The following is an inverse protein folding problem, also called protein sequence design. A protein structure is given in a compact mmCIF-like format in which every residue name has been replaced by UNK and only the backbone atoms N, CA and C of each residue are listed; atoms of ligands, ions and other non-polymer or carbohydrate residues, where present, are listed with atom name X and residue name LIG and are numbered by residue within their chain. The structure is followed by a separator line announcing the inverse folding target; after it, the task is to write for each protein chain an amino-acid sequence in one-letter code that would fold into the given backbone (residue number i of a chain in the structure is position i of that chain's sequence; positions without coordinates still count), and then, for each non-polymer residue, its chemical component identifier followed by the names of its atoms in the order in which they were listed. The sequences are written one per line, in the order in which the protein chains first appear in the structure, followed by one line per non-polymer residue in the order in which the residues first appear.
data_IF_466763931064
#
_entry.id   IF_466763931064
#
_cell.length_a   1.000
_cell.length_b   1.000
_cell.length_c   1.000
_cell.angle_alpha   90.00
_cell.angle_beta   90.00
_cell.angle_gamma   90.00
#
_symmetry.space_group_name_H-M   'P 1'
#
loop_
_entity.id
_entity.type
_entity.pdbx_description
1 polymer ?
#
# COMPACT_ATOMS: atom_id res chain seq x y z
N UNK A 1 -8.85 -17.87 24.42
CA UNK A 1 -9.87 -17.26 25.54
C UNK A 1 -11.02 -16.59 24.89
N UNK A 2 -11.94 -17.10 24.58
CA UNK A 2 -13.26 -15.87 24.19
C UNK A 2 -13.20 -14.70 24.83
N UNK A 3 -13.35 -13.61 24.78
CA UNK A 3 -13.59 -12.56 25.00
C UNK A 3 -14.55 -12.42 25.84
N UNK A 4 -14.53 -11.62 27.04
CA UNK A 4 -15.71 -11.43 28.10
C UNK A 4 -16.73 -10.30 27.79
N UNK A 5 -18.09 -11.01 27.43
CA UNK A 5 -19.51 -9.78 27.03
C UNK A 5 -18.97 -8.23 27.55
N UNK A 6 -19.05 -7.57 26.65
CA UNK A 6 -18.95 -5.86 27.00
C UNK A 6 -17.58 -5.41 26.91
N UNK A 7 -16.65 -5.90 26.57
CA UNK A 7 -14.95 -5.58 26.04
C UNK A 7 -15.22 -4.91 24.96
N UNK A 8 -14.56 -3.70 25.32
CA UNK A 8 -14.40 -2.86 24.08
C UNK A 8 -13.26 -3.09 23.09
N UNK A 9 -13.48 -3.19 22.74
CA UNK A 9 -12.48 -3.40 21.25
C UNK A 9 -11.60 -2.38 20.23
N UNK A 10 -10.30 -1.89 21.23
CA UNK A 10 -9.94 -0.68 20.57
C UNK A 10 -8.35 -1.68 19.67
N UNK A 11 -8.12 -1.39 18.44
CA UNK A 11 -7.35 -1.51 17.66
C UNK A 11 -6.48 -0.74 17.92
N UNK A 12 -4.98 -0.77 18.09
CA UNK A 12 -4.07 -0.18 18.28
C UNK A 12 -3.32 -0.05 16.84
N UNK A 13 -3.24 -0.73 16.07
CA UNK A 13 -2.05 -1.04 15.48
C UNK A 13 -2.78 -2.32 14.46
N UNK A 14 -2.39 -2.42 12.92
CA UNK A 14 -3.24 -3.29 11.91
C UNK A 14 -2.64 -4.52 12.28
N UNK A 15 -1.91 -5.05 12.54
CA UNK A 15 -1.56 -6.94 13.03
C UNK A 15 -2.85 -7.00 14.35
N UNK A 16 -2.78 -5.99 15.06
CA UNK A 16 -4.10 -5.99 16.11
C UNK A 16 -5.28 -6.04 15.70
N UNK A 17 -5.83 -5.25 14.68
CA UNK A 17 -7.09 -5.68 14.13
C UNK A 17 -7.24 -6.75 12.94
N UNK A 18 -6.33 -7.42 12.70
CA UNK A 18 -6.12 -8.27 12.20
C UNK A 18 -6.61 -9.55 13.29
N UNK A 19 -5.83 -9.75 14.32
CA UNK A 19 -6.12 -10.63 15.42
C UNK A 19 -7.52 -10.49 15.47
N UNK A 20 -7.99 -9.46 15.90
CA UNK A 20 -9.38 -9.42 17.04
C UNK A 20 -10.55 -9.65 15.74
N UNK A 21 -10.22 -9.46 14.02
CA UNK A 21 -11.24 -10.27 13.27
C UNK A 21 -10.92 -11.57 13.09
N UNK A 22 -10.01 -12.54 13.41
CA UNK A 22 -9.19 -13.98 13.54
C UNK A 22 -10.47 -14.24 14.89
N UNK A 23 -10.06 -13.76 16.05
CA UNK A 23 -10.62 -13.87 17.15
C UNK A 23 -12.46 -14.11 16.97
N UNK A 24 -12.54 -13.12 16.79
CA UNK A 24 -13.80 -13.00 16.39
C UNK A 24 -15.06 -14.51 15.24
N UNK A 25 -14.02 -14.23 14.00
CA UNK A 25 -14.34 -15.23 13.16
C UNK A 25 -14.11 -16.91 14.00
N UNK A 26 -13.55 -17.08 14.27
CA UNK A 26 -13.44 -18.27 14.95
C UNK A 26 -14.54 -18.67 16.32
N UNK A 27 -14.96 -17.55 16.85
CA UNK A 27 -16.41 -17.63 17.46
C UNK A 27 -17.04 -17.31 17.02
N UNK A 28 -17.34 -16.50 15.66
CA UNK A 28 -18.62 -17.12 14.69
C UNK A 28 -18.95 -18.05 14.47
N UNK A 29 -17.52 -18.78 13.86
CA UNK A 29 -17.16 -20.51 13.63
C UNK A 29 -18.09 -21.20 14.41
N UNK A 30 -17.61 -21.06 15.85
CA UNK A 30 -17.79 -21.83 16.78
C UNK A 30 -19.57 -21.74 17.29
N UNK A 31 -20.17 -21.27 16.74
CA UNK A 31 -21.72 -21.29 17.11
C UNK A 31 -21.77 -19.86 18.29
N UNK A 32 -20.45 -19.19 18.71
CA UNK A 32 -20.77 -18.25 19.93
C UNK A 32 -21.53 -17.19 19.59
N UNK A 33 -22.81 -17.45 19.73
CA UNK A 33 -23.43 -16.11 18.87
C UNK A 33 -22.83 -14.97 20.41
N UNK A 34 -22.43 -13.76 19.40
CA UNK A 34 -22.06 -12.60 20.05
C UNK A 34 -23.32 -11.62 20.13
N UNK A 35 -24.45 -11.84 20.79
CA UNK A 35 -25.46 -10.77 21.04
C UNK A 35 -25.64 -9.41 21.31
N UNK A 36 -24.76 -9.30 21.82
CA UNK A 36 -24.67 -7.97 22.64
C UNK A 36 -23.19 -7.16 22.46
N UNK A 37 -22.53 -7.33 21.63
CA UNK A 37 -21.26 -6.47 20.54
C UNK A 37 -21.50 -6.04 19.15
N UNK A 38 -22.61 -4.94 19.28
CA UNK A 38 -22.24 -4.61 17.81
C UNK A 38 -21.15 -3.58 18.12
N UNK A 39 -20.12 -3.41 17.14
CA UNK A 39 -19.48 -2.50 16.98
C UNK A 39 -20.08 -1.21 17.05
N UNK A 40 -19.71 0.17 17.83
CA UNK A 40 -19.85 1.44 18.46
C UNK A 40 -19.73 2.25 16.95
N UNK A 41 -20.06 3.26 16.52
CA UNK A 41 -19.45 4.24 15.36
C UNK A 41 -17.89 4.50 15.76
N UNK A 42 -17.38 4.37 17.25
CA UNK A 42 -16.34 4.92 17.37
C UNK A 42 -15.32 3.68 17.23
N UNK A 43 -15.76 2.12 17.83
CA UNK A 43 -14.82 1.33 17.11
C UNK A 43 -14.81 1.14 15.56
N UNK A 44 -16.11 1.31 14.72
CA UNK A 44 -15.84 1.34 13.19
C UNK A 44 -15.02 2.38 12.56
N UNK A 45 -14.71 3.70 13.43
CA UNK A 45 -13.84 4.43 12.70
C UNK A 45 -12.75 3.96 13.29
N UNK A 46 -12.17 3.37 14.06
CA UNK A 46 -10.99 3.10 14.96
C UNK A 46 -10.13 2.21 13.65
N UNK A 47 -10.81 0.90 13.65
CA UNK A 47 -10.94 -0.05 12.05
C UNK A 47 -10.92 0.80 11.09
N UNK A 48 -11.02 1.80 10.54
CA UNK A 48 -11.40 2.25 9.49
C UNK A 48 -9.35 3.26 9.64
N UNK A 49 -9.37 4.00 10.61
CA UNK A 49 -7.92 4.73 11.15
C UNK A 49 -7.23 4.06 10.89
N UNK A 50 -7.01 2.39 11.61
CA UNK A 50 -5.92 1.54 11.54
C UNK A 50 -5.38 0.98 10.16
N UNK A 51 -6.87 0.88 9.08
CA UNK A 51 -6.57 0.98 8.24
C UNK A 51 -5.82 1.85 7.17
N UNK A 52 -6.31 2.72 7.30
CA UNK A 52 -6.07 4.17 6.72
C UNK A 52 -4.76 4.40 7.13
N UNK A 53 -3.87 4.56 7.75
CA UNK A 53 -2.73 4.59 8.70
C UNK A 53 -1.78 3.60 8.13
N UNK A 54 -2.00 2.60 7.92
CA UNK A 54 -1.27 1.44 8.08
C UNK A 54 -1.14 1.83 6.37
N UNK A 55 -2.15 1.91 5.20
CA UNK A 55 -2.31 1.34 3.83
C UNK A 55 -1.37 3.09 3.60
N UNK A 56 -1.31 4.27 4.11
CA UNK A 56 -1.34 4.72 3.70
C UNK A 56 0.55 5.93 4.18
N UNK A 57 1.11 5.40 4.84
CA UNK A 57 2.42 5.00 5.47
C UNK A 57 2.89 4.28 4.71
N UNK A 58 2.52 2.73 4.40
CA UNK A 58 3.10 1.76 3.89
C UNK A 58 3.55 2.43 2.08
N UNK A 59 2.42 3.01 1.97
CA UNK A 59 1.82 3.31 0.71
C UNK A 59 2.95 4.65 0.22
N UNK A 60 3.30 5.54 1.37
CA UNK A 60 4.07 5.80 1.12
C UNK A 60 5.68 6.09 0.80
N UNK A 61 6.06 5.31 1.83
CA UNK A 61 7.20 4.24 1.52
C UNK A 61 7.24 3.89 0.02
N UNK A 62 6.20 2.88 -0.47
CA UNK A 62 6.50 2.45 -1.84
C UNK A 62 6.50 3.69 -2.62
N UNK A 63 5.64 4.59 -2.66
CA UNK A 63 6.09 5.72 -3.51
C UNK A 63 7.55 6.64 -3.60
N UNK A 64 7.66 6.75 -2.65
CA UNK A 64 9.06 7.35 -2.31
C UNK A 64 10.24 6.43 -2.97
N UNK A 65 10.23 5.15 -3.22
CA UNK A 65 11.05 4.36 -3.35
C UNK A 65 11.18 3.81 -5.15
N UNK A 66 9.61 4.70 -5.41
CA UNK A 66 9.20 4.13 -7.32
C UNK A 66 10.17 4.50 -7.99
N UNK A 67 10.87 5.97 -8.00
CA UNK A 67 11.64 6.95 -8.56
C UNK A 67 12.94 6.28 -8.82
N UNK A 68 13.28 5.54 -7.77
CA UNK A 68 15.15 4.71 -7.63
C UNK A 68 14.61 3.55 -8.46
N UNK A 69 13.40 2.64 -8.00
CA UNK A 69 13.37 1.69 -9.05
C UNK A 69 13.02 1.50 -10.49
N UNK A 70 12.70 3.06 -10.96
CA UNK A 70 12.08 3.29 -12.60
C UNK A 70 13.29 3.77 -13.06
N UNK A 71 14.45 4.50 -12.09
CA UNK A 71 15.62 5.07 -12.80
C UNK A 71 16.71 3.88 -12.39
N UNK A 72 16.87 2.57 -11.67
CA UNK A 72 17.76 1.04 -12.15
C UNK A 72 16.81 0.75 -14.17
N UNK A 73 15.62 0.48 -13.81
CA UNK A 73 14.91 -0.16 -14.75
C UNK A 73 15.56 0.58 -15.90
N UNK A 74 15.37 2.29 -16.17
CA UNK A 74 15.37 2.44 -17.33
C UNK A 74 17.13 3.36 -17.04
N UNK A 75 17.79 2.84 -16.25
CA UNK A 75 19.51 3.31 -16.34
C UNK A 75 20.09 4.47 -15.79
N UNK A 76 18.75 5.31 -15.43
CA UNK A 76 19.38 7.00 -14.79
C UNK A 76 19.71 6.84 -14.01
N UNK A 77 19.59 5.77 -12.73
CA UNK A 77 20.54 5.99 -11.79
C UNK A 77 21.52 4.75 -11.88
N UNK A 78 22.73 5.92 -11.94
CA UNK A 78 24.25 4.81 -11.92
C UNK A 78 24.69 4.27 -10.89
N UNK A 79 24.17 4.51 -9.82
CA UNK A 79 24.71 3.79 -8.12
C UNK A 79 24.62 2.52 -8.35
N UNK A 80 24.21 1.63 -9.18
CA UNK A 80 24.18 0.33 -9.39
C UNK A 80 25.17 -0.51 -10.65
N UNK A 81 25.95 0.50 -10.99
CA UNK A 81 27.25 0.71 -11.81
C UNK A 81 26.90 0.28 -13.04
N UNK A 82 25.50 -0.63 -13.80
CA UNK A 82 25.19 -1.34 -14.80
C UNK A 82 25.18 -0.54 -16.08
N UNK A 83 25.17 -0.80 -17.27
CA UNK A 83 25.06 0.30 -18.72
C UNK A 83 23.97 -0.82 -19.09
N UNK A 84 23.68 -1.79 -18.97
CA UNK A 84 22.52 -2.84 -18.67
C UNK A 84 21.68 -2.51 -17.43
N UNK A 85 20.94 -2.69 -16.80
CA UNK A 85 19.75 -3.23 -16.49
C UNK A 85 20.01 -4.80 -16.36
N UNK A 86 20.74 -5.73 -15.43
CA UNK A 86 20.91 -7.07 -15.83
C UNK A 86 18.88 -7.85 -14.88
N UNK A 87 18.93 -8.74 -15.34
CA UNK A 87 17.74 -9.52 -15.00
C UNK A 87 17.08 -9.16 -13.02
N UNK A 88 18.41 -9.67 -12.63
CA UNK A 88 18.73 -9.21 -11.14
C UNK A 88 18.12 -7.65 -10.51
N UNK A 89 19.09 -6.77 -11.04
CA UNK A 89 18.25 -5.26 -10.98
C UNK A 89 17.11 -5.28 -11.41
N UNK A 90 16.51 -5.40 -12.66
CA UNK A 90 15.27 -5.57 -12.47
C UNK A 90 14.12 -6.32 -11.84
N UNK A 91 14.03 -7.69 -11.16
CA UNK A 91 13.85 -7.97 -10.20
C UNK A 91 14.06 -7.23 -9.13
N UNK A 92 14.92 -6.51 -8.77
CA UNK A 92 15.39 -6.10 -7.26
C UNK A 92 14.33 -4.51 -7.55
N UNK A 93 14.07 -4.05 -8.47
CA UNK A 93 13.65 -2.67 -8.42
C UNK A 93 12.14 -3.31 -8.62
N UNK A 94 11.35 -4.39 -9.42
CA UNK A 94 10.60 -4.55 -9.09
C UNK A 94 9.87 -4.38 -7.86
N UNK A 95 10.81 -5.43 -6.67
CA UNK A 95 10.35 -5.65 -5.52
C UNK A 95 10.65 -4.95 -4.23
N UNK A 96 11.16 -3.66 -4.49
CA UNK A 96 11.41 -2.25 -3.36
C UNK A 96 10.12 -1.56 -4.36
N UNK A 97 9.33 -1.50 -5.42
CA UNK A 97 8.69 -0.51 -5.95
C UNK A 97 7.24 -1.17 -5.44
N UNK A 98 7.37 -2.27 -6.00
CA UNK A 98 6.11 -2.82 -5.91
C UNK A 98 5.40 -4.23 -5.04
N UNK A 99 6.67 -4.72 -4.50
CA UNK A 99 6.54 -5.91 -3.61
C UNK A 99 6.26 -5.72 -2.26
N UNK A 100 6.58 -4.52 -1.74
CA UNK A 100 6.24 -3.99 -0.48
C UNK A 100 4.29 -3.79 -0.45
N UNK A 101 4.19 -2.97 -1.24
CA UNK A 101 2.25 -3.47 -1.85
C UNK A 101 1.90 -4.34 -2.01
N UNK A 102 2.44 -5.15 -2.82
CA UNK A 102 1.48 -6.52 -3.22
C UNK A 102 1.58 -7.32 -1.83
N UNK A 103 2.43 -7.41 -1.17
CA UNK A 103 2.85 -8.21 0.20
C UNK A 103 1.79 -7.48 1.21
N UNK A 104 1.75 -6.28 1.35
CA UNK A 104 0.29 -5.87 2.03
C UNK A 104 -0.85 -6.34 1.52
N UNK A 105 -1.21 -6.10 0.46
CA UNK A 105 -2.64 -6.17 -0.37
C UNK A 105 -2.61 -7.89 -0.50
N UNK A 106 -1.93 -8.70 -0.75
CA UNK A 106 -1.88 -9.87 -0.46
C UNK A 106 -2.23 -10.63 1.26
N UNK A 107 -1.40 -9.60 2.63
CA UNK A 107 -1.76 -10.17 3.61
C UNK A 107 -3.40 -9.32 4.12
N UNK A 108 -3.78 -8.26 3.29
CA UNK A 108 -4.81 -7.84 3.85
C UNK A 108 -6.10 -8.61 2.91
N UNK A 109 -5.89 -9.08 1.66
CA UNK A 109 -6.73 -10.53 1.00
C UNK A 109 -6.99 -11.16 1.86
N UNK A 110 -6.03 -11.82 2.39
CA UNK A 110 -6.07 -12.85 3.47
C UNK A 110 -6.97 -13.22 4.61
N UNK A 111 -6.44 -11.39 5.19
CA UNK A 111 -7.87 -11.05 5.63
C UNK A 111 -9.60 -11.02 5.73
N UNK A 112 -9.72 -10.85 4.44
CA UNK A 112 -11.06 -10.33 3.74
C UNK A 112 -11.49 -12.19 3.68
N UNK A 113 -10.68 -13.59 3.94
CA UNK A 113 -10.96 -14.57 3.96
C UNK A 113 -12.16 -14.65 4.94
N UNK A 114 -12.02 -13.94 6.21
CA UNK A 114 -12.45 -14.17 7.35
C UNK A 114 -13.59 -13.43 7.65
N UNK A 115 -14.07 -12.96 6.32
CA UNK A 115 -15.46 -12.45 5.83
C UNK A 115 -16.91 -12.91 6.18
N UNK A 116 -17.00 -13.54 7.92
CA UNK A 116 -17.90 -13.88 7.69
C UNK A 116 -19.38 -13.38 8.98
N UNK A 117 -19.95 -13.69 8.99
CA UNK A 117 -20.56 -12.87 10.36
C UNK A 117 -21.15 -11.55 10.20
N UNK A 118 -21.74 -10.87 11.05
CA UNK A 118 -22.31 -9.49 10.74
C UNK A 118 -21.10 -8.76 11.82
N UNK A 119 -20.46 -9.32 12.72
CA UNK A 119 -19.66 -8.77 13.81
C UNK A 119 -18.12 -8.22 12.94
N UNK A 120 -17.94 -10.29 12.42
CA UNK A 120 -16.29 -10.31 11.83
C UNK A 120 -16.61 -9.45 10.18
N UNK A 121 -17.68 -8.94 9.58
CA UNK A 121 -18.07 -8.14 8.30
C UNK A 121 -18.20 -6.96 8.20
N UNK A 122 -18.49 -6.46 9.52
CA UNK A 122 -18.49 -5.04 10.19
C UNK A 122 -17.05 -4.59 10.51
N UNK A 123 -16.04 -5.05 11.20
CA UNK A 123 -14.53 -5.14 11.03
C UNK A 123 -13.87 -4.97 10.04
N UNK A 124 -14.31 -6.33 9.49
CA UNK A 124 -12.83 -6.35 7.89
C UNK A 124 -13.39 -4.92 6.72
N UNK A 125 -14.87 -4.92 6.91
CA UNK A 125 -14.99 -3.89 5.81
C UNK A 125 -14.78 -2.35 6.51
N UNK A 126 -14.57 -2.10 7.72
CA UNK A 126 -13.76 -0.92 7.99
C UNK A 126 -12.76 -0.96 7.78
N UNK A 127 -11.99 -2.20 8.09
CA UNK A 127 -10.92 -2.07 7.90
C UNK A 127 -10.08 -2.10 6.61
N UNK A 128 -10.80 -2.83 5.34
CA UNK A 128 -10.45 -2.30 3.71
C UNK A 128 -10.93 -1.37 3.46
N UNK A 129 -11.95 -0.73 4.27
CA UNK A 129 -12.44 1.17 3.76
C UNK A 129 -10.99 1.96 4.05
N UNK A 130 -11.10 1.44 5.51
CA UNK A 130 -9.71 2.46 5.63
C UNK A 130 -8.12 2.24 4.80
N UNK A 131 -8.24 0.71 4.21
CA UNK A 131 -6.99 0.65 3.34
C UNK A 131 -6.79 0.95 2.20
N UNK A 132 -8.49 1.43 1.72
CA UNK A 132 -8.61 1.44 -0.14
C UNK A 132 -8.88 3.41 0.03
N UNK A 133 -9.36 3.88 1.19
CA UNK A 133 -9.35 5.12 0.96
C UNK A 133 -7.68 5.91 1.54
N UNK A 134 -6.82 5.07 2.89
CA UNK A 134 -5.28 5.48 2.51
C UNK A 134 -4.29 5.04 0.99
N UNK A 135 -4.80 3.71 0.56
CA UNK A 135 -4.26 3.71 -0.75
C UNK A 135 -4.62 5.28 -1.98
N UNK A 136 -6.16 5.67 -1.74
CA UNK A 136 -6.25 6.19 -3.01
C UNK A 136 -5.76 7.96 -1.96
N UNK A 137 -5.89 8.17 -1.08
CA UNK A 137 -4.99 9.36 -0.86
C UNK A 137 -3.41 9.72 -1.18
N UNK A 138 -2.75 8.34 -0.85
CA UNK A 138 -1.52 7.85 -1.33
C UNK A 138 -0.98 8.26 -2.84
N UNK A 139 -2.11 7.63 -3.93
CA UNK A 139 -1.37 7.50 -5.05
C UNK A 139 -1.85 9.45 -5.33
N UNK A 140 -3.40 9.93 -5.15
CA UNK A 140 -2.81 12.05 -5.50
C UNK A 140 -2.35 12.10 -4.60
N UNK A 141 -1.57 11.96 -3.85
CA UNK A 141 -0.56 13.20 -3.42
C UNK A 141 0.36 12.58 -3.64
N UNK A 142 1.48 11.66 -4.37
CA UNK A 142 2.13 11.15 -4.92
C UNK A 142 2.12 11.31 -5.91
N UNK A 143 0.80 11.29 -7.07
CA UNK A 143 0.46 11.86 -8.48
C UNK A 143 1.17 13.29 -8.79
N UNK A 144 0.42 13.81 -7.54
CA UNK A 144 0.66 15.86 -7.50
C UNK A 144 1.87 16.24 -7.07
N UNK A 145 2.49 15.20 -6.28
CA UNK A 145 3.94 15.25 -6.06
C UNK A 145 4.89 14.97 -6.54
N UNK A 146 5.00 13.92 -7.46
CA UNK A 146 6.33 13.89 -8.72
C UNK A 146 5.33 14.53 -9.87
N UNK A 147 4.38 15.28 -10.17
CA UNK A 147 4.24 16.71 -11.13
C UNK A 147 4.81 17.59 -10.69
N UNK A 148 4.78 18.14 -9.31
CA UNK A 148 5.46 18.98 -8.91
C UNK A 148 6.60 18.88 -9.47
N UNK A 149 7.69 18.06 -8.48
CA UNK A 149 8.78 17.81 -8.62
C UNK A 149 9.13 18.12 -10.61
N UNK A 150 8.33 17.42 -11.43
CA UNK A 150 8.68 17.42 -12.57
C UNK A 150 8.65 19.05 -13.20
N UNK A 151 7.65 19.54 -13.06
CA UNK A 151 7.76 20.90 -13.58
C UNK A 151 7.95 22.27 -12.91
N UNK A 152 7.55 21.80 -11.35
CA UNK A 152 8.07 23.52 -10.64
C UNK A 152 9.59 23.25 -10.37
N UNK A 153 10.21 21.48 -9.96
CA UNK A 153 11.41 21.46 -9.35
C UNK A 153 12.85 21.54 -10.48
N UNK A 154 12.28 20.35 -11.66
CA UNK A 154 12.88 19.92 -12.48
C UNK A 154 13.03 20.97 -13.61
N UNK A 155 13.19 22.53 -13.54
CA UNK A 155 13.11 23.29 -14.32
C UNK A 155 14.46 23.43 -14.97
N UNK A 156 15.43 24.20 -16.15
CA UNK A 156 16.43 23.92 -17.06
C UNK A 156 17.54 24.87 -16.43
N UNK A 157 16.83 25.58 -15.34
CA UNK A 157 17.81 26.60 -14.46
C UNK A 157 18.17 26.12 -13.02
N UNK A 158 16.96 25.45 -12.34
CA UNK A 158 17.37 23.86 -11.32
C UNK A 158 18.79 23.29 -11.76
N UNK A 159 18.12 22.84 -12.75
CA UNK A 159 18.75 21.29 -13.27
C UNK A 159 20.07 21.97 -13.50
N UNK A 160 20.88 22.98 -14.25
CA UNK A 160 22.02 23.47 -14.85
C UNK A 160 22.55 23.93 -13.22
N UNK A 161 21.83 24.79 -12.03
CA UNK A 161 22.36 24.93 -10.95
C UNK A 161 23.19 23.51 -10.23
N UNK A 162 22.22 22.31 -10.06
CA UNK A 162 22.36 21.21 -9.52
C UNK A 162 23.22 20.84 -10.51
N UNK A 163 23.64 20.68 -11.28
CA UNK A 163 24.79 20.02 -12.17
C UNK A 163 26.04 20.55 -11.83
N UNK A 164 26.21 22.60 -11.80
CA UNK A 164 27.56 22.99 -11.25
C UNK A 164 27.63 22.28 -9.92
N UNK A 165 26.59 22.26 -8.49
CA UNK A 165 27.16 21.84 -7.72
C UNK A 165 27.40 20.88 -7.44
N UNK A 166 26.96 19.52 -8.16
CA UNK A 166 27.29 18.21 -7.96
C UNK A 166 28.68 17.98 -8.55
N UNK A 167 29.05 18.77 -9.68
CA UNK A 167 30.27 18.69 -10.27
C UNK A 167 31.33 19.19 -9.20
N UNK A 168 30.82 20.51 -8.58
CA UNK A 168 32.02 20.67 -7.27
C UNK A 168 32.02 19.82 -6.42
N UNK A 169 31.21 19.04 -6.22
CA UNK A 169 31.31 17.78 -5.60
C UNK A 169 32.10 16.68 -6.05
N UNK A 170 33.10 16.84 -7.13
CA UNK A 170 33.87 15.48 -7.69
C UNK A 170 33.16 14.49 -7.69
N UNK A 171 31.73 14.39 -7.61
CA UNK A 171 31.35 13.11 -8.21
C UNK A 171 31.68 12.78 -9.72
N UNK A 172 32.11 11.70 -9.91
CA UNK A 172 32.91 10.82 -10.91
C UNK A 172 32.52 11.16 -12.37
N UNK A 173 31.94 12.69 -13.19
CA UNK A 173 31.94 12.69 -14.31
C UNK A 173 32.93 13.74 -14.78
N UNK A 174 32.95 13.72 -15.98
CA UNK A 174 34.23 14.27 -16.79
C UNK A 174 33.52 15.70 -16.88
N UNK A 175 32.61 16.36 -16.89
CA UNK A 175 31.93 17.75 -17.45
C UNK A 175 30.86 18.33 -16.62
N UNK A 176 30.36 19.08 -16.24
CA UNK A 176 29.09 19.30 -16.26
C UNK A 176 28.42 19.53 -17.56
N UNK A 177 28.49 19.28 -18.38
CA UNK A 177 27.59 18.48 -19.45
C UNK A 177 27.07 17.22 -19.09
N UNK A 178 28.31 16.47 -18.46
CA UNK A 178 28.11 15.15 -18.26
C UNK A 178 26.67 15.17 -17.06
N UNK A 179 27.28 16.17 -16.07
CA UNK A 179 26.37 15.78 -14.90
C UNK A 179 24.77 16.13 -15.11
N UNK A 180 24.69 17.36 -15.95
CA UNK A 180 23.73 17.97 -16.55
C UNK A 180 22.78 16.86 -17.39
N UNK A 181 23.32 16.23 -18.13
CA UNK A 181 22.35 15.22 -18.51
C UNK A 181 22.14 14.05 -17.99
N UNK A 182 22.52 13.90 -16.89
CA UNK A 182 22.53 12.48 -15.92
C UNK A 182 21.45 13.49 -15.30
N UNK A 183 21.10 14.56 -14.50
CA UNK A 183 20.35 15.04 -13.58
C UNK A 183 18.93 16.05 -14.43
N UNK A 184 18.80 15.61 -15.71
CA UNK A 184 18.15 16.21 -16.58
C UNK A 184 17.28 14.54 -16.71
N UNK A 185 18.10 13.37 -17.16
CA UNK A 185 17.31 11.77 -17.27
C UNK A 185 16.65 11.58 -16.34
N UNK A 186 16.57 11.98 -14.47
CA UNK A 186 15.75 11.96 -13.61
C UNK A 186 14.35 12.94 -13.40
N UNK A 187 13.95 13.77 -14.72
CA UNK A 187 13.17 14.25 -14.80
C UNK A 187 12.29 13.48 -15.72
N UNK A 188 12.45 12.31 -16.44
CA UNK A 188 11.37 12.01 -16.79
C UNK A 188 10.85 10.76 -16.10
N UNK A 189 11.99 10.06 -15.00
CA UNK A 189 11.64 9.08 -13.84
C UNK A 189 10.32 9.94 -12.97
N UNK A 190 10.70 10.83 -12.75
CA UNK A 190 9.20 11.16 -11.60
C UNK A 190 7.72 11.59 -12.66
N UNK A 191 7.79 11.84 -13.88
CA UNK A 191 6.64 11.85 -14.42
C UNK A 191 6.27 9.86 -14.92
N UNK A 192 6.92 9.38 -15.06
CA UNK A 192 6.79 7.73 -15.53
C UNK A 192 6.64 7.45 -13.87
N UNK A 193 6.91 7.90 -12.65
CA UNK A 193 7.05 7.40 -11.34
C UNK A 193 5.63 7.77 -11.20
N UNK A 194 4.96 8.84 -11.35
CA UNK A 194 3.63 9.47 -11.16
C UNK A 194 2.66 8.15 -11.70
N UNK A 195 2.55 8.26 -12.91
CA UNK A 195 1.72 6.99 -13.77
C UNK A 195 1.94 5.50 -13.02
N UNK A 196 3.18 5.17 -12.50
CA UNK A 196 3.38 4.05 -12.13
C UNK A 196 2.60 4.07 -10.99
N UNK A 197 2.35 4.82 -9.63
CA UNK A 197 1.91 4.78 -8.42
C UNK A 197 0.52 4.73 -8.50
N UNK A 198 -0.05 5.59 -9.53
CA UNK A 198 -1.76 5.51 -10.04
C UNK A 198 -1.76 3.75 -10.12
N UNK A 199 -0.86 3.41 -11.53
CA UNK A 199 -0.99 1.49 -12.15
C UNK A 199 -1.19 0.73 -10.70
N UNK A 200 -0.33 0.85 -10.02
CA UNK A 200 0.00 -0.07 -8.99
C UNK A 200 -1.26 -0.18 -7.68
N UNK A 201 -1.23 1.75 -7.37
CA UNK A 201 -2.43 1.51 -6.52
C UNK A 201 -4.17 0.66 -7.23
N UNK A 202 -4.12 0.82 -8.54
CA UNK A 202 -5.34 -0.16 -8.64
C UNK A 202 -5.36 -1.59 -8.44
N UNK A 203 -4.44 -2.15 -9.32
CA UNK A 203 -3.81 -3.50 -8.28
C UNK A 203 -4.03 -3.63 -6.76
N UNK A 204 -3.43 -2.80 -6.24
CA UNK A 204 -3.17 -2.73 -4.88
C UNK A 204 -5.08 -2.96 -3.87
N UNK A 205 -5.48 -2.19 -4.91
CA UNK A 205 -7.44 -1.91 -4.44
C UNK A 205 -8.41 -3.20 -4.92
N UNK A 206 -7.81 -3.38 -6.26
CA UNK A 206 -8.41 -4.54 -6.63
C UNK A 206 -7.97 -6.44 -6.27
N UNK A 207 -6.61 -6.39 -5.74
CA UNK A 207 -6.48 -7.82 -4.69
C UNK A 207 -7.92 -8.20 -3.77
N UNK A 208 -7.57 -7.04 -3.05
CA UNK A 208 -8.49 -7.21 -1.24
C UNK A 208 -9.45 -7.23 -1.99
N UNK A 209 -10.27 -6.64 -3.04
CA UNK A 209 -11.58 -6.36 -3.27
C UNK A 209 -12.19 -7.66 -4.09
N UNK A 210 -11.53 -8.52 -4.72
CA UNK A 210 -11.81 -9.54 -5.33
C UNK A 210 -11.71 -10.58 -4.01
N UNK A 211 -10.66 -10.57 -3.36
CA UNK A 211 -10.78 -11.77 -1.99
C UNK A 211 -11.76 -11.37 -1.39
N UNK A 212 -12.44 -10.54 -0.66
CA UNK A 212 -13.85 -9.85 -0.26
C UNK A 212 -14.82 -10.73 -0.92
N UNK A 213 -14.55 -10.44 -2.24
CA UNK A 213 -16.16 -11.07 -2.70
C UNK A 213 -15.67 -12.83 -2.87
N UNK A 214 -14.82 -13.26 -3.39
CA UNK A 214 -14.39 -14.47 -3.15
C UNK A 214 -15.26 -14.77 -1.90
N UNK A 215 -14.57 -14.11 -0.89
CA UNK A 215 -14.66 -14.79 0.47
C UNK A 215 -16.43 -14.84 0.72
N UNK A 216 -17.37 -13.48 0.37
CA UNK A 216 -18.98 -13.37 0.36
C UNK A 216 -19.14 -14.87 -0.23
N UNK A 217 -18.66 -15.05 -0.87
CA UNK A 217 -19.44 -16.05 -1.90
C UNK A 217 -19.19 -17.37 -1.40
N UNK A 218 -18.49 -17.72 -0.96
CA UNK A 218 -17.72 -18.48 0.20
C UNK A 218 -18.48 -18.87 1.28
N UNK A 219 -18.81 -17.93 2.26
CA UNK A 219 -19.15 -17.83 3.13
C UNK A 219 -20.41 -17.59 3.26
N UNK A 220 -21.17 -17.24 1.84
CA UNK A 220 -22.46 -17.69 2.28
C UNK A 220 -23.13 -18.66 1.83
N UNK A 221 -22.36 -19.68 1.66
CA UNK A 221 -22.29 -21.97 1.03
C UNK A 221 -22.11 -21.94 2.76
N UNK A 222 -21.10 -21.55 3.79
CA UNK A 222 -20.93 -22.03 4.81
C UNK A 222 -22.78 -21.73 5.88
N UNK A 223 -23.25 -20.41 5.40
CA UNK A 223 -24.23 -20.20 6.13
C UNK A 223 -25.76 -20.48 5.57
N UNK A 224 -25.64 -20.87 4.32
CA UNK A 224 -26.51 -21.92 3.46
C UNK A 224 -26.40 -23.59 4.20
N UNK A 225 -25.36 -23.73 4.66
CA UNK A 225 -25.23 -25.52 4.81
C UNK A 225 -25.11 -25.26 6.54
N UNK A 226 -25.60 -24.14 7.34
CA UNK A 226 -26.08 -24.42 8.63
C UNK A 226 -25.20 -24.27 9.73
N UNK A 227 -23.95 -24.14 8.78
CA UNK A 227 -22.28 -24.02 9.98
C UNK A 227 -22.04 -22.96 10.41
N UNK A 228 -22.70 -21.99 10.24
CA UNK A 228 -22.64 -20.54 10.73
C UNK A 228 -24.10 -19.73 10.60
N UNK A 229 -24.41 -19.51 12.37
CA UNK A 229 -25.87 -19.11 12.26
C UNK A 229 -25.19 -17.29 12.38
N UNK A 230 -26.28 -16.62 11.12
CA UNK A 230 -25.88 -15.05 10.90
C UNK A 230 -27.25 -14.72 11.22
N UNK A 231 -27.39 -14.22 12.63
CA UNK A 231 -28.45 -13.16 12.62
C UNK A 231 -28.97 -12.16 12.10
#
# INVERSE_FOLDING_TARGET
MPMPPGQEIHPKGFLEAISYIEQNFANELGGAVIRDTFLTTKQRLEFFEVGFRSSFISGLISALLTPFAIGVVERYIPVFGSTSPDTFDMIFAFLLAVGYSLGFAIFLAYACTKFVGTYTRAMTRNLLGGVIAGAVMKAILAFIGFHFLYIVVMTDFNLQWAAKQLYRLKLSKPSVLAVYNWVYGFKGVFLTSAWFVLGITVVFIAIPSVAMLLAVRRNRKLIEAGVVHVE
#
